data_IF_550107394110
#
_entry.id   IF_550107394110
#
_cell.length_a   1.000
_cell.length_b   1.000
_cell.length_c   1.000
_cell.angle_alpha   90.00
_cell.angle_beta   90.00
_cell.angle_gamma   90.00
#
_symmetry.space_group_name_H-M   'P 1'
#
loop_
_entity.id
_entity.type
_entity.pdbx_description
1 polymer ?
#
# COMPACT_ATOMS: atom_id res chain seq x y z
N UNK A 1 9.05 0.95 30.10
CA UNK A 1 10.64 1.63 30.54
C UNK A 1 10.76 2.39 31.13
N UNK A 2 9.61 3.55 31.57
CA UNK A 2 9.30 4.11 32.29
C UNK A 2 9.68 4.08 33.95
N UNK A 3 8.34 2.53 33.93
CA UNK A 3 8.73 2.23 35.54
C UNK A 3 10.42 1.46 35.96
N UNK A 4 11.19 0.88 34.51
CA UNK A 4 12.62 0.65 35.26
C UNK A 4 14.02 1.70 34.88
N UNK A 5 13.51 3.07 34.92
CA UNK A 5 13.93 3.75 34.97
C UNK A 5 14.42 4.67 35.92
N UNK A 6 15.79 4.57 36.76
CA UNK A 6 16.33 5.57 37.76
C UNK A 6 15.61 6.63 37.97
N UNK A 7 14.94 7.33 38.22
CA UNK A 7 14.50 8.83 37.94
C UNK A 7 15.03 9.77 39.30
N UNK A 8 15.94 8.70 39.93
CA UNK A 8 16.22 9.46 41.15
C UNK A 8 17.69 10.08 41.05
N UNK A 9 18.55 9.82 40.00
CA UNK A 9 19.61 9.98 40.21
C UNK A 9 19.93 11.47 38.90
N UNK A 10 18.70 11.43 38.40
CA UNK A 10 18.83 12.38 37.43
C UNK A 10 20.21 13.25 36.02
N UNK A 11 21.06 11.91 36.32
CA UNK A 11 22.43 11.47 35.26
C UNK A 11 21.46 10.70 34.08
N UNK A 12 21.84 11.24 32.98
CA UNK A 12 22.11 10.58 31.63
C UNK A 12 23.10 10.80 30.88
N UNK A 13 23.32 10.13 29.23
CA UNK A 13 24.47 10.20 28.73
C UNK A 13 24.63 11.50 28.06
N UNK A 14 23.41 12.38 28.21
CA UNK A 14 23.61 13.59 27.01
C UNK A 14 23.78 14.51 28.79
N UNK A 15 23.86 14.66 29.66
CA UNK A 15 24.44 15.88 30.84
C UNK A 15 25.39 15.11 31.79
N UNK A 16 26.09 14.30 31.27
CA UNK A 16 27.05 13.34 32.07
C UNK A 16 28.16 14.53 32.03
N UNK A 17 29.27 14.82 32.93
CA UNK A 17 30.23 15.66 32.73
C UNK A 17 31.44 14.71 32.27
N UNK A 18 32.75 15.24 31.16
CA UNK A 18 33.95 14.74 30.96
C UNK A 18 33.79 14.40 29.23
N UNK A 19 34.86 14.14 29.10
CA UNK A 19 35.20 14.12 27.52
C UNK A 19 35.23 12.80 27.14
N UNK A 20 34.66 11.75 27.77
CA UNK A 20 33.91 10.63 27.47
C UNK A 20 32.47 10.78 26.86
N UNK A 21 31.97 11.45 27.98
CA UNK A 21 30.75 11.68 27.53
C UNK A 21 30.35 12.91 26.34
N UNK A 22 31.41 13.58 26.35
CA UNK A 22 31.55 14.59 24.95
C UNK A 22 31.82 14.54 23.94
N UNK A 23 32.53 13.22 24.02
CA UNK A 23 32.71 11.86 22.66
C UNK A 23 31.36 11.45 22.61
N UNK A 24 30.72 10.73 23.14
CA UNK A 24 29.53 9.82 23.29
C UNK A 24 28.26 11.03 22.15
N UNK A 25 28.26 12.23 22.58
CA UNK A 25 27.25 13.10 22.15
C UNK A 25 27.61 13.07 20.81
N UNK A 26 28.89 13.75 20.09
CA UNK A 26 29.49 13.82 19.10
C UNK A 26 29.26 12.33 18.03
N UNK A 27 29.36 11.11 18.91
CA UNK A 27 29.29 10.10 18.15
C UNK A 27 27.18 9.71 17.70
N UNK A 28 26.55 10.49 18.64
CA UNK A 28 25.47 10.10 18.20
C UNK A 28 24.66 10.76 17.37
N UNK A 29 24.90 12.17 17.30
CA UNK A 29 25.00 12.89 16.39
C UNK A 29 25.43 12.84 15.05
N UNK A 30 27.00 12.42 14.64
CA UNK A 30 27.26 11.15 13.73
C UNK A 30 26.31 10.19 13.63
N UNK A 31 26.01 9.54 14.35
CA UNK A 31 24.90 8.29 13.77
C UNK A 31 24.05 8.14 13.27
N UNK A 32 23.33 9.42 13.96
CA UNK A 32 21.85 9.88 13.11
C UNK A 32 21.76 10.43 11.97
N UNK A 33 23.58 11.12 11.99
CA UNK A 33 23.69 11.67 10.43
C UNK A 33 23.92 10.64 9.55
N UNK A 34 24.49 9.60 9.99
CA UNK A 34 24.89 8.49 9.48
C UNK A 34 24.01 7.32 8.66
N UNK A 35 22.73 7.26 9.54
CA UNK A 35 21.80 6.80 9.48
C UNK A 35 20.77 7.32 8.31
N UNK A 36 20.62 8.91 8.13
CA UNK A 36 19.72 9.55 7.27
C UNK A 36 20.30 9.06 6.29
N UNK A 37 21.78 9.42 5.82
CA UNK A 37 22.54 9.36 4.47
C UNK A 37 22.62 8.04 3.99
N UNK A 38 22.28 6.87 4.59
CA UNK A 38 21.93 5.11 4.05
C UNK A 38 20.97 5.20 3.61
N UNK A 39 19.84 5.81 4.66
CA UNK A 39 18.30 5.80 4.11
C UNK A 39 17.90 6.63 3.14
N UNK A 40 18.42 7.54 2.53
CA UNK A 40 18.29 8.37 1.72
C UNK A 40 18.46 7.76 0.29
N UNK A 41 19.55 6.50 0.72
CA UNK A 41 20.75 5.81 -1.16
C UNK A 41 20.21 5.26 -1.32
N UNK A 42 18.82 3.83 -0.50
CA UNK A 42 18.12 2.61 -0.80
C UNK A 42 16.69 2.76 -0.50
N UNK A 43 15.86 2.53 -1.83
CA UNK A 43 14.74 2.67 -1.83
C UNK A 43 14.23 1.85 -0.72
N UNK A 44 14.94 0.44 0.01
CA UNK A 44 14.84 -0.38 1.24
C UNK A 44 14.41 -0.29 2.43
N UNK A 45 14.33 1.11 2.73
CA UNK A 45 14.52 1.97 4.03
C UNK A 45 13.04 2.98 3.60
N UNK A 46 12.18 2.10 3.11
CA UNK A 46 10.46 2.77 2.64
C UNK A 46 10.10 3.10 4.06
N UNK A 47 8.45 4.22 3.86
CA UNK A 47 8.34 4.93 4.63
C UNK A 47 7.87 4.61 6.26
N UNK A 48 7.74 3.51 6.73
CA UNK A 48 7.69 2.14 7.93
C UNK A 48 8.67 2.82 8.47
N UNK A 49 9.95 2.45 8.20
CA UNK A 49 11.06 2.77 9.14
C UNK A 49 11.48 4.15 9.64
N UNK A 50 11.26 5.41 8.70
CA UNK A 50 11.08 6.82 8.63
C UNK A 50 10.12 7.01 9.74
N UNK A 51 8.79 6.99 9.63
CA UNK A 51 7.69 6.67 10.06
C UNK A 51 7.69 6.40 11.57
N UNK A 52 8.80 4.98 11.68
CA UNK A 52 8.76 4.14 13.45
C UNK A 52 9.24 5.35 13.87
N UNK A 53 11.11 5.89 14.07
CA UNK A 53 11.98 6.80 13.73
C UNK A 53 10.81 7.81 14.67
N UNK A 54 10.04 8.47 13.57
CA UNK A 54 9.74 9.86 13.97
C UNK A 54 8.47 9.38 15.11
N UNK A 55 7.80 8.48 14.84
CA UNK A 55 6.48 8.19 15.85
C UNK A 55 7.62 8.16 17.50
N UNK A 56 8.42 6.87 17.14
CA UNK A 56 9.29 6.88 18.63
C UNK A 56 9.69 8.44 19.18
N UNK A 57 10.59 8.87 18.21
CA UNK A 57 11.18 9.99 18.88
C UNK A 57 10.71 11.18 19.00
N UNK A 58 8.72 11.52 18.77
CA UNK A 58 7.32 12.24 18.77
C UNK A 58 6.94 11.95 20.52
N UNK A 59 6.80 10.52 20.53
CA UNK A 59 6.30 9.85 21.49
C UNK A 59 7.50 10.13 22.97
N UNK A 60 8.64 9.99 22.72
CA UNK A 60 9.97 10.10 23.52
C UNK A 60 10.19 11.41 23.64
N UNK A 61 9.90 12.29 23.54
CA UNK A 61 9.59 13.94 23.28
C UNK A 61 8.45 14.26 24.02
N UNK A 62 7.20 13.76 24.02
CA UNK A 62 6.48 13.87 25.03
C UNK A 62 6.15 13.33 26.61
N UNK A 63 7.72 12.27 26.65
CA UNK A 63 7.00 11.81 27.98
C UNK A 63 7.66 12.25 29.26
N UNK A 64 7.36 12.54 30.00
CA UNK A 64 7.54 12.72 31.67
C UNK A 64 8.54 12.98 31.85
N UNK A 65 10.00 11.78 31.80
CA UNK A 65 11.17 11.63 31.79
C UNK A 65 11.84 12.49 31.01
N UNK A 66 12.76 13.30 31.83
CA UNK A 66 13.90 14.27 31.32
C UNK A 66 14.64 13.71 30.48
N UNK A 67 15.19 12.82 30.80
CA UNK A 67 16.35 11.69 29.86
C UNK A 67 15.63 11.18 28.46
N UNK A 68 14.50 11.02 28.08
CA UNK A 68 13.79 10.63 27.31
C UNK A 68 13.68 12.38 26.37
N UNK A 69 12.56 13.08 27.05
CA UNK A 69 12.74 14.06 26.23
C UNK A 69 13.93 14.50 26.11
N UNK A 70 15.08 14.65 26.69
CA UNK A 70 16.21 15.56 25.99
C UNK A 70 16.83 14.89 25.05
N UNK A 71 16.93 13.49 25.27
CA UNK A 71 17.91 12.56 24.10
C UNK A 71 16.79 12.26 22.86
N UNK A 72 15.63 12.30 22.96
CA UNK A 72 14.71 12.51 21.27
C UNK A 72 14.89 13.82 20.84
N UNK A 73 14.76 14.85 21.55
CA UNK A 73 14.66 16.13 20.97
C UNK A 73 16.57 16.59 20.59
N UNK A 74 17.30 15.67 21.25
CA UNK A 74 18.93 16.24 21.00
C UNK A 74 19.43 15.55 19.19
N UNK A 75 18.36 14.29 19.34
CA UNK A 75 18.17 13.42 18.08
C UNK A 75 17.46 14.05 16.61
N UNK A 76 16.29 14.55 17.66
CA UNK A 76 15.55 15.30 16.60
C UNK A 76 15.73 16.65 15.81
N UNK A 77 16.15 17.54 16.62
CA UNK A 77 17.08 18.76 15.98
C UNK A 77 18.26 19.12 15.17
N UNK A 78 18.84 17.40 14.65
CA UNK A 78 19.53 16.88 13.87
C UNK A 78 18.87 18.11 12.27
N UNK A 79 19.27 18.93 11.97
CA UNK A 79 19.40 18.98 10.47
C UNK A 79 18.51 18.20 9.58
N UNK A 80 19.58 17.05 9.43
CA UNK A 80 19.22 16.79 8.50
C UNK A 80 18.19 15.36 8.45
N UNK A 81 18.00 14.82 9.79
CA UNK A 81 16.43 14.59 9.81
C UNK A 81 15.02 15.26 10.01
N UNK A 82 15.51 16.90 9.61
CA UNK A 82 14.43 17.87 9.52
C UNK A 82 14.20 17.87 8.31
N UNK A 83 15.83 18.06 7.28
CA UNK A 83 15.35 17.69 5.58
C UNK A 83 14.94 16.24 5.24
N UNK A 84 14.73 15.37 6.04
CA UNK A 84 13.82 14.16 5.90
C UNK A 84 12.55 14.11 6.29
N UNK A 85 12.32 14.77 6.89
CA UNK A 85 10.84 15.05 7.62
C UNK A 85 10.12 16.15 6.00
N UNK A 86 10.81 16.96 5.95
CA UNK A 86 10.05 17.94 4.32
C UNK A 86 10.04 16.89 3.54
N UNK A 87 11.29 16.08 3.13
CA UNK A 87 11.31 15.36 1.97
C UNK A 87 10.07 14.30 1.73
N UNK A 88 10.19 14.00 3.23
CA UNK A 88 9.11 13.32 3.51
C UNK A 88 7.33 13.65 3.34
N UNK A 89 6.98 15.06 3.94
CA UNK A 89 5.83 15.85 3.11
C UNK A 89 5.93 15.68 2.06
N UNK A 90 7.04 16.33 1.04
CA UNK A 90 7.03 16.78 -0.28
C UNK A 90 6.29 15.61 -0.91
N UNK A 91 6.82 14.46 -0.73
CA UNK A 91 6.88 12.95 -1.12
C UNK A 91 5.38 12.35 -1.25
N UNK A 92 4.82 12.54 0.28
CA UNK A 92 3.47 12.29 0.72
C UNK A 92 2.69 13.03 -0.66
N UNK A 93 3.16 14.44 -0.34
CA UNK A 93 1.71 15.62 -1.06
C UNK A 93 1.92 14.96 -2.56
N UNK A 94 2.77 15.04 -3.18
CA UNK A 94 2.97 14.79 -4.58
C UNK A 94 2.11 13.37 -4.79
N UNK A 95 2.24 12.77 -3.65
CA UNK A 95 1.86 10.73 -3.72
C UNK A 95 0.04 11.31 -3.78
N UNK A 96 -0.58 11.86 -3.18
CA UNK A 96 -1.86 12.59 -2.79
C UNK A 96 -2.19 13.31 -4.06
N UNK A 97 -1.19 14.15 -4.55
CA UNK A 97 -1.88 14.92 -5.98
C UNK A 97 -1.95 13.91 -7.43
N UNK A 98 -1.38 12.82 -7.20
CA UNK A 98 -1.08 11.66 -8.60
C UNK A 98 -2.40 10.87 -7.67
N UNK A 99 -2.91 11.29 -7.03
CA UNK A 99 -3.77 9.76 -6.56
C UNK A 99 -5.55 10.65 -6.71
N UNK A 100 -5.65 12.19 -6.53
CA UNK A 100 -6.71 13.16 -6.93
C UNK A 100 -6.71 13.27 -8.64
N UNK A 101 -5.22 13.01 -9.22
CA UNK A 101 -5.29 12.85 -10.29
C UNK A 101 -5.95 11.68 -11.04
N UNK A 102 -5.53 10.37 -10.80
CA UNK A 102 -6.36 8.99 -10.92
C UNK A 102 -7.58 9.11 -10.68
N UNK A 103 -8.15 9.72 -9.42
CA UNK A 103 -9.46 9.81 -9.15
C UNK A 103 -10.59 10.86 -10.21
N UNK A 104 -9.73 12.02 -10.51
CA UNK A 104 -10.34 12.75 -11.79
C UNK A 104 -10.46 11.88 -13.16
N UNK A 105 -9.04 11.19 -13.53
CA UNK A 105 -9.85 10.52 -14.39
C UNK A 105 -10.44 9.14 -14.93
N UNK A 106 -10.60 8.44 -13.72
CA UNK A 106 -11.33 7.31 -13.26
C UNK A 106 -12.91 8.21 -13.50
N UNK A 107 -13.59 9.27 -12.44
CA UNK A 107 -14.98 9.82 -12.22
C UNK A 107 -15.51 10.44 -13.80
N UNK A 108 -14.09 11.18 -14.52
CA UNK A 108 -14.50 11.93 -15.58
C UNK A 108 -14.54 11.19 -16.86
N UNK A 109 -13.49 9.59 -17.17
CA UNK A 109 -13.43 9.25 -17.89
C UNK A 109 -14.16 7.71 -17.75
N UNK A 110 -13.64 6.81 -16.81
CA UNK A 110 -13.89 5.38 -17.01
C UNK A 110 -15.49 5.52 -16.99
N UNK A 111 -16.24 6.19 -15.05
CA UNK A 111 -17.54 5.60 -14.62
C UNK A 111 -18.33 6.51 -16.10
N UNK A 112 -17.98 7.01 -17.05
CA UNK A 112 -18.83 7.27 -18.20
C UNK A 112 -19.00 6.62 -18.92
N UNK A 113 -17.61 5.48 -19.54
CA UNK A 113 -17.23 5.04 -20.57
C UNK A 113 -17.31 3.24 -20.31
N UNK A 114 -17.36 2.91 -19.04
CA UNK A 114 -17.65 1.76 -18.63
C UNK A 114 -19.02 0.86 -19.49
N UNK A 115 -20.04 1.99 -19.20
CA UNK A 115 -21.26 1.17 -20.03
C UNK A 115 -21.59 1.91 -21.06
N UNK A 116 -20.75 2.06 -21.76
CA UNK A 116 -21.05 2.80 -23.34
C UNK A 116 -21.63 1.49 -24.07
N UNK A 117 -22.03 2.53 -25.08
CA UNK A 117 -23.25 1.27 -26.32
C UNK A 117 -22.34 0.35 -27.39
N UNK A 118 -20.94 1.02 -27.32
CA UNK A 118 -19.51 0.88 -28.15
C UNK A 118 -19.18 -0.80 -27.24
N UNK A 119 -19.38 -1.58 -27.51
CA UNK A 119 -18.39 -2.11 -26.44
C UNK A 119 -17.04 -2.62 -26.87
N UNK A 120 -16.39 -2.45 -27.35
CA UNK A 120 -15.07 -2.05 -27.53
C UNK A 120 -14.49 -0.82 -26.90
N UNK A 121 -15.17 -0.11 -26.35
CA UNK A 121 -15.09 0.96 -25.47
C UNK A 121 -15.25 0.28 -23.95
N UNK A 122 -16.09 -0.45 -23.70
CA UNK A 122 -16.67 -1.25 -22.24
C UNK A 122 -15.05 -1.90 -21.91
N UNK A 123 -15.11 -3.21 -23.44
CA UNK A 123 -13.75 -3.78 -22.90
C UNK A 123 -12.67 -3.57 -22.69
N UNK A 124 -11.88 -2.23 -23.38
CA UNK A 124 -10.84 -0.81 -23.07
C UNK A 124 -10.92 -0.76 -21.27
N UNK A 125 -12.03 -0.27 -21.16
CA UNK A 125 -12.28 -0.08 -19.69
C UNK A 125 -11.93 -1.35 -18.61
N UNK A 126 -12.28 -2.12 -19.07
CA UNK A 126 -12.12 -3.17 -18.14
C UNK A 126 -10.99 -3.67 -18.25
N UNK A 127 -10.31 -3.92 -19.33
CA UNK A 127 -8.78 -4.49 -19.40
C UNK A 127 -7.99 -3.43 -18.84
N UNK A 128 -7.91 -2.12 -18.95
CA UNK A 128 -7.61 -0.98 -17.91
C UNK A 128 -7.79 -0.89 -16.71
N UNK A 129 -8.96 -1.33 -16.25
CA UNK A 129 -9.07 -1.76 -14.45
C UNK A 129 -8.39 -2.72 -13.85
N UNK A 130 -8.41 -3.67 -15.06
CA UNK A 130 -7.90 -4.98 -14.33
C UNK A 130 -6.36 -5.06 -14.44
N UNK A 131 -5.53 -4.11 -15.28
CA UNK A 131 -3.81 -3.44 -15.18
C UNK A 131 -3.68 -3.10 -14.14
N UNK A 132 -4.35 -1.86 -14.07
CA UNK A 132 -4.41 -0.90 -12.31
C UNK A 132 -5.08 -1.60 -11.17
N UNK A 133 -5.58 -2.62 -11.07
CA UNK A 133 -5.56 -3.65 -9.94
C UNK A 133 -4.10 -4.25 -9.82
N UNK A 134 -3.51 -4.54 -11.09
CA UNK A 134 -2.29 -5.43 -11.08
C UNK A 134 -1.36 -4.42 -10.25
N UNK A 135 -0.99 -3.26 -11.24
CA UNK A 135 0.03 -2.49 -11.04
C UNK A 135 0.18 -1.96 -9.21
N UNK A 136 -1.23 -1.46 -8.70
CA UNK A 136 -1.84 -0.39 -7.78
C UNK A 136 -2.75 -1.04 -7.07
N UNK A 137 -2.63 -2.40 -6.24
CA UNK A 137 -3.60 -3.33 -5.66
C UNK A 137 -3.50 -2.49 -4.13
N UNK A 138 -2.69 -1.94 -3.71
CA UNK A 138 -3.18 -1.02 -2.59
C UNK A 138 -4.42 -0.10 -2.49
N UNK A 139 -4.20 0.47 -3.90
CA UNK A 139 -5.43 1.57 -4.04
C UNK A 139 -6.67 1.07 -5.22
N UNK A 140 -6.74 0.59 -5.66
CA UNK A 140 -7.54 -0.55 -7.46
C UNK A 140 -7.67 -1.47 -6.80
N UNK A 141 -7.73 -2.61 -6.02
CA UNK A 141 -8.15 -3.66 -5.44
C UNK A 141 -9.28 -3.61 -4.24
N UNK A 142 -9.94 -3.00 -4.51
CA UNK A 142 -10.94 -2.08 -3.34
C UNK A 142 -12.33 -2.68 -4.31
N UNK A 143 -13.54 -3.38 -3.19
CA UNK A 143 -14.68 -3.28 -3.46
C UNK A 143 -15.23 -1.99 -4.98
N UNK A 144 -14.99 -0.90 -4.21
CA UNK A 144 -15.64 0.48 -4.83
C UNK A 144 -15.05 0.63 -6.24
N UNK A 145 -13.81 -0.15 -6.81
CA UNK A 145 -13.58 -0.57 -8.24
C UNK A 145 -13.87 -2.27 -8.31
N UNK A 146 -13.77 -3.01 -7.82
CA UNK A 146 -13.62 -4.13 -8.53
C UNK A 146 -15.50 -5.09 -9.10
N UNK A 147 -16.48 -4.23 -8.37
CA UNK A 147 -18.13 -3.72 -8.87
C UNK A 147 -17.96 -3.61 -10.00
N UNK A 148 -17.20 -2.91 -10.87
CA UNK A 148 -17.36 -2.62 -12.02
C UNK A 148 -17.07 -3.85 -12.79
N UNK A 149 -16.27 -4.51 -12.80
CA UNK A 149 -15.51 -5.99 -13.53
C UNK A 149 -16.78 -6.54 -13.07
N UNK A 150 -17.44 -6.88 -11.73
CA UNK A 150 -18.76 -8.22 -11.50
C UNK A 150 -19.86 -7.54 -12.28
N UNK A 151 -19.93 -6.52 -12.62
CA UNK A 151 -21.16 -6.23 -13.61
C UNK A 151 -21.01 -6.30 -14.66
N UNK A 152 -20.16 -6.26 -15.20
CA UNK A 152 -19.74 -6.63 -16.80
C UNK A 152 -19.53 -7.69 -17.17
N UNK A 153 -19.29 -8.59 -15.98
CA UNK A 153 -19.23 -10.05 -16.06
C UNK A 153 -20.99 -10.47 -16.70
N UNK A 154 -22.04 -9.70 -16.91
CA UNK A 154 -22.91 -9.92 -17.62
C UNK A 154 -23.26 -9.25 -18.46
N UNK A 155 -22.19 -8.84 -19.32
CA UNK A 155 -21.98 -8.02 -20.41
C UNK A 155 -23.00 -8.65 -22.09
N UNK A 156 -23.62 -8.06 -22.40
CA UNK A 156 -24.42 -8.86 -23.86
C UNK A 156 -23.35 -9.47 -24.14
N UNK A 157 -21.90 -8.65 -24.46
CA UNK A 157 -21.21 -8.94 -25.74
C UNK A 157 -19.84 -9.94 -25.24
N UNK A 158 -19.63 -11.01 -25.61
CA UNK A 158 -18.65 -12.07 -25.20
C UNK A 158 -17.23 -11.50 -25.21
N UNK A 159 -17.01 -10.94 -25.90
CA UNK A 159 -15.52 -10.00 -25.44
C UNK A 159 -15.44 -9.47 -24.62
N UNK A 160 -16.89 -8.28 -23.89
CA UNK A 160 -16.51 -7.75 -23.05
C UNK A 160 -15.92 -8.98 -21.73
N UNK A 161 -17.35 -9.88 -21.97
CA UNK A 161 -17.05 -11.11 -20.54
C UNK A 161 -16.13 -11.50 -20.73
N UNK A 162 -15.41 -11.83 -21.71
CA UNK A 162 -13.40 -12.62 -21.52
C UNK A 162 -12.88 -11.35 -20.97
N UNK A 163 -12.88 -10.07 -21.18
CA UNK A 163 -11.89 -9.11 -20.56
C UNK A 163 -12.08 -9.09 -19.05
N UNK A 164 -13.27 -9.16 -18.74
CA UNK A 164 -13.72 -8.99 -17.24
C UNK A 164 -12.66 -10.30 -16.25
N UNK A 165 -13.21 -11.64 -16.71
CA UNK A 165 -12.28 -13.00 -16.51
C UNK A 165 -10.67 -12.92 -16.74
N UNK A 166 -10.05 -12.20 -17.85
CA UNK A 166 -8.61 -12.04 -17.93
C UNK A 166 -8.36 -10.90 -17.23
N UNK A 167 -9.14 -9.44 -16.80
CA UNK A 167 -8.75 -9.12 -15.67
C UNK A 167 -8.20 -10.02 -13.85
N UNK A 168 -9.58 -10.78 -13.79
CA UNK A 168 -9.71 -11.32 -12.87
C UNK A 168 -8.40 -12.64 -12.59
N UNK A 169 -8.29 -13.39 -13.47
CA UNK A 169 -7.23 -14.40 -13.60
C UNK A 169 -5.94 -13.94 -12.94
N UNK A 170 -5.14 -12.69 -13.64
CA UNK A 170 -3.50 -12.96 -12.79
C UNK A 170 -4.14 -12.39 -10.94
N UNK A 171 -5.15 -12.24 -10.99
CA UNK A 171 -4.86 -11.44 -9.09
C UNK A 171 -5.56 -12.71 -8.40
N UNK A 172 -6.06 -13.45 -9.40
CA UNK A 172 -6.34 -15.73 -8.21
C UNK A 172 -5.06 -16.19 -8.10
N UNK A 173 -3.98 -15.39 -9.02
CA UNK A 173 -2.67 -15.90 -8.71
C UNK A 173 -1.81 -15.36 -8.30
N UNK A 174 -1.94 -14.38 -7.35
CA UNK A 174 -1.45 -13.64 -6.20
C UNK A 174 -1.87 -13.87 -4.94
N UNK A 175 -1.28 -14.79 -4.05
CA UNK A 175 -1.44 -15.08 -2.90
C UNK A 175 -1.16 -14.10 -1.80
N UNK A 176 -0.80 -12.80 -2.75
CA UNK A 176 -0.60 -11.81 -1.25
C UNK A 176 -2.05 -10.72 -1.26
N UNK A 177 -2.98 -11.00 -2.35
CA UNK A 177 -3.80 -10.20 -2.58
C UNK A 177 -5.21 -10.71 -2.33
N UNK A 178 -4.95 -11.86 -2.08
CA UNK A 178 -6.48 -13.10 -2.15
C UNK A 178 -7.59 -12.40 -1.48
N UNK A 179 -6.91 -12.19 0.17
CA UNK A 179 -7.85 -11.67 0.85
C UNK A 179 -8.81 -10.44 0.76
N UNK A 180 -8.27 -9.73 -0.32
CA UNK A 180 -8.94 -8.06 -0.96
C UNK A 180 -10.06 -9.23 -1.51
N UNK A 181 -10.22 -10.28 -2.41
CA UNK A 181 -11.13 -10.49 -3.91
C UNK A 181 -12.22 -11.54 -2.61
N UNK A 182 -11.99 -11.79 -1.67
CA UNK A 182 -13.18 -13.13 -0.71
C UNK A 182 -14.69 -12.19 -1.00
N UNK A 183 -14.66 -11.50 -0.73
CA UNK A 183 -15.97 -10.82 -0.96
C UNK A 183 -16.92 -10.42 -2.01
N UNK A 184 -15.59 -10.22 -3.20
CA UNK A 184 -16.21 -10.57 -4.27
C UNK A 184 -16.27 -11.47 -4.83
N UNK A 185 -15.79 -12.70 -4.55
CA UNK A 185 -15.55 -14.31 -4.89
C UNK A 185 -17.08 -14.67 -4.73
N UNK A 186 -17.45 -13.90 -3.37
CA UNK A 186 -18.90 -14.57 -2.46
C UNK A 186 -20.25 -14.00 -3.27
N UNK A 187 -19.86 -12.82 -3.52
CA UNK A 187 -20.79 -11.98 -4.10
C UNK A 187 -21.02 -12.37 -5.44
N UNK A 188 -20.15 -13.07 -6.70
CA UNK A 188 -20.45 -13.31 -7.94
C UNK A 188 -19.98 -14.88 -8.49
N UNK A 189 -19.93 -15.39 -7.15
CA UNK A 189 -19.67 -16.78 -7.45
C UNK A 189 -20.66 -17.56 -8.47
N UNK A 190 -22.24 -17.63 -8.45
CA UNK A 190 -22.87 -18.15 -9.09
C UNK A 190 -22.59 -17.91 -10.54
N UNK A 191 -22.39 -16.42 -10.39
CA UNK A 191 -21.91 -15.91 -12.36
C UNK A 191 -20.60 -16.58 -12.35
N UNK A 192 -19.68 -16.58 -11.90
CA UNK A 192 -18.48 -16.71 -12.54
C UNK A 192 -18.74 -18.61 -12.50
N UNK A 193 -19.16 -18.97 -12.00
CA UNK A 193 -19.50 -20.60 -11.98
C UNK A 193 -20.04 -20.64 -13.44
N UNK A 194 -21.36 -20.09 -13.73
CA UNK A 194 -22.22 -20.31 -14.97
C UNK A 194 -21.27 -19.80 -16.12
N UNK A 195 -20.13 -19.11 -16.43
CA UNK A 195 -19.56 -18.67 -17.68
C UNK A 195 -18.63 -20.05 -17.65
N UNK A 196 -18.42 -21.02 -16.89
CA UNK A 196 -17.98 -22.11 -17.41
C UNK A 196 -19.17 -23.24 -18.95
N UNK A 197 -19.84 -22.28 -19.02
CA UNK A 197 -20.81 -22.59 -19.49
C UNK A 197 -20.93 -21.68 -20.69
N UNK A 198 -20.38 -20.59 -20.39
CA UNK A 198 -20.48 -19.47 -21.52
C UNK A 198 -20.94 -19.65 -22.67
N UNK A 199 -21.94 -19.26 -24.21
CA UNK A 199 -21.62 -19.33 -25.55
C UNK A 199 -21.08 -19.72 -26.09
N UNK A 200 -19.92 -18.27 -25.58
CA UNK A 200 -18.69 -18.21 -26.72
C UNK A 200 -17.45 -19.01 -25.52
N UNK A 201 -16.77 -20.27 -26.48
CA UNK A 201 -15.98 -20.80 -26.26
C UNK A 201 -15.02 -20.39 -25.78
N UNK A 202 -14.32 -19.41 -26.00
CA UNK A 202 -12.66 -18.38 -25.25
C UNK A 202 -13.35 -18.02 -23.65
N UNK A 203 -14.24 -17.67 -23.59
CA UNK A 203 -15.39 -16.82 -22.30
C UNK A 203 -15.34 -18.67 -21.34
N UNK A 204 -15.54 -19.28 -21.78
CA UNK A 204 -16.04 -20.41 -21.22
C UNK A 204 -14.53 -21.44 -21.16
N UNK A 205 -13.67 -21.88 -21.59
CA UNK A 205 -12.49 -22.18 -21.03
C UNK A 205 -11.48 -21.26 -20.12
N UNK A 206 -11.49 -19.34 -20.62
CA UNK A 206 -10.98 -18.71 -19.56
C UNK A 206 -11.40 -18.90 -18.19
N UNK A 207 -12.92 -19.03 -18.27
CA UNK A 207 -13.96 -19.08 -16.71
C UNK A 207 -13.24 -20.38 -16.09
N UNK A 208 -13.18 -21.48 -16.56
CA UNK A 208 -12.99 -22.68 -16.44
C UNK A 208 -11.36 -22.74 -15.68
N UNK A 209 -10.24 -21.56 -16.07
CA UNK A 209 -9.12 -21.71 -15.45
C UNK A 209 -9.16 -20.68 -14.45
N UNK A 210 -9.77 -19.36 -14.46
CA UNK A 210 -10.14 -18.83 -12.93
C UNK A 210 -10.79 -19.53 -12.34
N UNK A 211 -11.98 -20.30 -12.05
CA UNK A 211 -12.18 -21.28 -11.15
C UNK A 211 -11.25 -22.24 -10.44
N UNK A 212 -10.21 -22.87 -11.98
CA UNK A 212 -9.13 -23.38 -11.11
C UNK A 212 -8.43 -22.91 -10.11
N UNK A 213 -7.63 -21.32 -10.73
CA UNK A 213 -6.78 -21.00 -9.68
C UNK A 213 -7.54 -20.36 -8.73
N UNK A 214 -9.07 -19.86 -8.50
CA UNK A 214 -9.85 -20.01 -7.44
C UNK A 214 -9.87 -21.23 -6.32
N UNK A 215 -10.32 -22.46 -7.37
CA UNK A 215 -10.77 -23.41 -6.23
C UNK A 215 -9.00 -24.03 -5.60
N UNK A 216 -7.92 -23.53 -6.47
CA UNK A 216 -6.12 -24.01 -5.88
C UNK A 216 -6.36 -23.05 -4.33
N UNK A 217 -6.38 -21.82 -4.40
CA UNK A 217 -6.06 -20.80 -3.53
C UNK A 217 -6.94 -21.06 -1.93
N UNK A 218 -8.57 -21.57 -2.54
CA UNK A 218 -9.54 -21.70 -1.05
C UNK A 218 -9.55 -23.22 -0.55
N UNK A 219 -8.75 -24.48 -1.40
CA UNK A 219 -8.96 -25.33 -0.50
C UNK A 219 -7.50 -26.10 -0.77
N UNK A 220 -6.58 -25.38 -0.82
CA UNK A 220 -5.37 -25.67 -0.69
C UNK A 220 -4.63 -24.99 0.59
N UNK A 221 -4.47 -23.69 0.68
CA UNK A 221 -4.15 -22.68 1.61
C UNK A 221 -4.95 -22.61 2.92
N UNK A 222 -5.86 -23.06 2.75
CA UNK A 222 -6.88 -23.16 4.45
C UNK A 222 -6.81 -24.59 4.87
#
# INVERSE_FOLDING_TARGET
MTEQFDEDSGDYPLVMPGPQWKKFKQNFAGFITLLVNKCKASYIFDQRLMDGVIQLLTGLADSQVRAFRHTATFAGANDRLDVLITKKSEIDDKTEDVRQMLQYIFKSVFVHRYRDIVSDIRGICISELGQWMQVYPEHFLEDSFLKYIGWLLYDKVSDVRHKCILALLPLYERTEVVAKLELFTNKFKDRLVSMVMDKDNEVAMHACQLLTAIYRLYFFLR
#
